data_IF_137370780212
#
_entry.id   IF_137370780212
#
_cell.length_a   1.000
_cell.length_b   1.000
_cell.length_c   1.000
_cell.angle_alpha   90.00
_cell.angle_beta   90.00
_cell.angle_gamma   90.00
#
_symmetry.space_group_name_H-M   'P 1'
#
loop_
_entity.id
_entity.type
_entity.pdbx_description
1 polymer ?
#
# COMPACT_ATOMS: atom_id res chain seq x y z
N UNK A 1 -3.10 -17.25 -17.52
CA UNK A 1 -3.69 -16.05 -17.89
C UNK A 1 -5.20 -16.31 -17.62
N UNK A 2 -4.85 -15.66 -16.43
CA UNK A 2 -7.09 -15.68 -15.88
C UNK A 2 -8.03 -14.41 -16.13
N UNK A 3 -8.15 -14.96 -17.19
CA UNK A 3 -9.18 -14.03 -18.31
C UNK A 3 -10.21 -13.36 -16.81
N UNK A 4 -10.72 -12.69 -16.71
CA UNK A 4 -11.35 -11.71 -15.45
C UNK A 4 -12.87 -12.28 -16.59
N UNK A 5 -13.43 -12.84 -16.64
CA UNK A 5 -14.68 -13.35 -16.99
C UNK A 5 -15.72 -12.18 -16.60
N UNK A 6 -16.00 -10.92 -17.46
CA UNK A 6 -16.90 -10.20 -17.20
C UNK A 6 -18.30 -10.09 -17.52
N UNK A 7 -18.69 -10.97 -17.72
CA UNK A 7 -19.62 -11.71 -18.54
C UNK A 7 -21.01 -10.72 -18.84
N UNK A 8 -21.36 -10.34 -17.72
CA UNK A 8 -23.02 -9.47 -17.61
C UNK A 8 -22.42 -8.43 -17.61
N UNK A 9 -21.09 -7.65 -17.39
CA UNK A 9 -20.91 -6.48 -17.40
C UNK A 9 -19.99 -5.48 -18.57
N UNK A 10 -20.05 -6.94 -19.61
CA UNK A 10 -19.02 -6.69 -20.93
C UNK A 10 -20.04 -5.67 -21.52
N UNK A 11 -21.64 -5.71 -21.78
CA UNK A 11 -21.45 -3.74 -22.50
C UNK A 11 -21.84 -2.97 -21.79
N UNK A 12 -21.82 -2.77 -20.18
CA UNK A 12 -22.00 -2.14 -19.68
C UNK A 12 -20.19 -1.07 -19.17
N UNK A 13 -19.02 -2.30 -19.72
CA UNK A 13 -17.60 -1.98 -19.27
C UNK A 13 -17.29 -1.51 -20.62
N UNK A 14 -17.84 -2.05 -21.59
CA UNK A 14 -17.72 -1.29 -23.46
C UNK A 14 -17.95 0.33 -23.28
N UNK A 15 -19.20 0.48 -23.59
CA UNK A 15 -19.64 1.26 -22.88
C UNK A 15 -18.85 2.82 -22.29
N UNK A 16 -18.82 2.22 -20.96
CA UNK A 16 -17.61 2.88 -20.11
C UNK A 16 -16.30 3.68 -20.88
N UNK A 17 -15.52 2.32 -21.69
CA UNK A 17 -14.27 2.45 -21.74
C UNK A 17 -14.32 3.14 -23.11
N UNK A 18 -15.49 3.36 -23.93
CA UNK A 18 -16.15 3.97 -25.53
C UNK A 18 -15.83 5.40 -24.70
N UNK A 19 -16.74 5.91 -23.63
CA UNK A 19 -16.92 7.35 -23.24
C UNK A 19 -15.19 8.13 -22.57
N UNK A 20 -14.82 7.05 -21.95
CA UNK A 20 -13.48 7.62 -21.47
C UNK A 20 -12.48 7.88 -22.61
N UNK A 21 -12.66 6.85 -23.80
CA UNK A 21 -11.92 7.64 -24.67
C UNK A 21 -12.03 8.47 -25.74
N UNK A 22 -13.39 8.70 -25.58
CA UNK A 22 -14.08 9.94 -26.11
C UNK A 22 -13.62 11.25 -25.45
N UNK A 23 -13.46 11.26 -24.24
CA UNK A 23 -13.32 12.08 -23.48
C UNK A 23 -11.85 12.40 -22.81
N UNK A 24 -11.11 11.51 -23.93
CA UNK A 24 -9.44 11.24 -23.51
C UNK A 24 -9.10 11.48 -21.83
N UNK A 25 -9.99 10.90 -20.82
CA UNK A 25 -10.30 10.45 -19.85
C UNK A 25 -8.83 10.11 -18.98
N UNK A 26 -7.75 9.31 -19.84
CA UNK A 26 -6.51 8.70 -19.68
C UNK A 26 -5.83 9.93 -19.55
N UNK A 27 -4.97 10.32 -20.68
CA UNK A 27 -4.50 11.31 -20.42
C UNK A 27 -4.74 12.24 -19.50
N UNK A 28 -6.31 12.83 -19.52
CA UNK A 28 -6.40 14.06 -18.46
C UNK A 28 -6.03 13.51 -16.73
N UNK A 29 -6.17 12.16 -16.90
CA UNK A 29 -5.71 11.69 -15.56
C UNK A 29 -4.18 11.76 -14.89
N UNK A 30 -3.15 11.50 -16.25
CA UNK A 30 -2.11 11.79 -15.73
C UNK A 30 -1.49 12.98 -15.58
N UNK A 31 -2.32 14.04 -16.62
CA UNK A 31 -1.79 15.76 -16.53
C UNK A 31 -2.80 15.74 -15.41
N UNK A 32 -3.60 15.39 -14.14
CA UNK A 32 -3.74 15.44 -12.92
C UNK A 32 -5.36 16.79 -13.13
N UNK A 33 -5.58 16.68 -14.87
CA UNK A 33 -6.89 17.78 -14.73
C UNK A 33 -7.97 17.46 -13.52
N UNK A 34 -8.34 19.04 -12.77
CA UNK A 34 -9.24 18.94 -11.73
C UNK A 34 -10.85 19.07 -12.16
N UNK A 35 -10.80 19.20 -13.56
CA UNK A 35 -12.27 18.91 -14.04
C UNK A 35 -12.68 17.22 -14.77
N UNK A 36 -11.94 16.38 -14.17
CA UNK A 36 -12.12 15.46 -14.28
C UNK A 36 -13.23 14.74 -14.10
N UNK A 37 -13.96 15.08 -12.91
CA UNK A 37 -14.76 13.98 -12.29
C UNK A 37 -16.39 15.43 -11.67
N UNK A 38 -15.65 16.78 -11.79
CA UNK A 38 -16.79 17.99 -11.44
C UNK A 38 -16.64 18.46 -12.45
N UNK A 39 -17.82 19.69 -13.04
CA UNK A 39 -18.10 20.39 -13.65
C UNK A 39 -17.09 21.82 -13.60
N UNK A 40 -16.93 22.05 -12.19
CA UNK A 40 -15.50 23.02 -11.52
C UNK A 40 -14.60 22.45 -11.04
N UNK A 41 -13.54 23.46 -10.80
CA UNK A 41 -12.07 22.74 -10.12
C UNK A 41 -11.91 22.91 -8.78
N UNK A 42 -11.54 21.38 -8.57
CA UNK A 42 -11.69 20.68 -6.91
C UNK A 42 -9.94 20.60 -6.70
N UNK A 43 -9.57 21.52 -6.27
CA UNK A 43 -8.16 21.02 -5.79
C UNK A 43 -8.06 19.93 -4.99
N UNK A 44 -9.22 19.35 -4.54
CA UNK A 44 -8.78 17.80 -3.94
C UNK A 44 -8.60 16.71 -5.13
N UNK A 45 -8.38 16.73 -6.08
CA UNK A 45 -8.70 16.09 -7.32
C UNK A 45 -6.87 16.17 -7.46
N UNK A 46 -6.56 17.19 -7.89
CA UNK A 46 -4.67 17.63 -8.09
C UNK A 46 -3.80 16.84 -7.29
N UNK A 47 -4.51 17.30 -5.88
CA UNK A 47 -3.85 17.16 -4.26
C UNK A 47 -4.16 15.16 -4.34
N UNK A 48 -4.66 14.77 -4.56
CA UNK A 48 -4.84 13.01 -4.43
C UNK A 48 -4.73 12.14 -5.11
N UNK A 49 -3.72 12.91 -6.60
CA UNK A 49 -3.35 11.89 -7.65
C UNK A 49 -1.71 11.55 -7.79
N UNK A 50 -1.27 11.99 -6.55
CA UNK A 50 0.23 11.70 -6.36
C UNK A 50 0.33 9.76 -6.33
N UNK A 51 -0.61 9.36 -6.45
CA UNK A 51 -0.22 7.69 -6.82
C UNK A 51 0.53 7.48 -8.17
N UNK A 52 0.08 8.47 -9.03
CA UNK A 52 0.27 8.39 -10.39
C UNK A 52 1.76 8.33 -10.89
N UNK A 53 2.72 8.87 -9.79
CA UNK A 53 4.11 9.37 -10.07
C UNK A 53 4.81 8.39 -8.93
N UNK A 54 4.51 7.33 -7.81
CA UNK A 54 4.33 6.69 -7.08
C UNK A 54 5.85 5.35 -8.03
N UNK A 55 5.36 5.00 -8.68
CA UNK A 55 6.03 3.89 -9.48
C UNK A 55 7.88 4.95 -9.43
N UNK A 56 7.31 5.62 -10.19
CA UNK A 56 9.17 6.21 -10.61
C UNK A 56 9.79 7.10 -9.61
N UNK A 57 9.05 7.76 -8.46
CA UNK A 57 9.72 7.56 -7.43
C UNK A 57 10.21 7.15 -6.40
N UNK A 58 9.38 5.83 -6.44
CA UNK A 58 9.99 5.08 -5.69
C UNK A 58 11.07 3.97 -6.20
N UNK A 59 11.53 3.92 -6.93
CA UNK A 59 12.80 3.67 -7.72
C UNK A 59 13.81 4.17 -7.18
N UNK A 60 13.39 5.55 -6.75
CA UNK A 60 14.53 6.13 -6.33
C UNK A 60 14.98 5.85 -4.74
N UNK A 61 14.26 5.06 -4.00
CA UNK A 61 14.05 5.01 -2.83
C UNK A 61 14.61 3.32 -2.50
N UNK A 62 14.50 2.73 -3.68
CA UNK A 62 14.61 1.17 -3.93
C UNK A 62 16.39 1.25 -2.72
N UNK A 63 17.01 1.38 -2.84
CA UNK A 63 18.18 1.37 -2.08
C UNK A 63 18.52 1.27 -0.58
N UNK A 64 17.96 2.65 -0.67
CA UNK A 64 17.27 3.17 0.94
C UNK A 64 17.05 1.88 1.38
N UNK A 65 15.52 1.45 1.10
CA UNK A 65 14.66 0.81 1.79
C UNK A 65 15.25 -0.73 2.11
N UNK A 66 16.03 -0.94 0.90
CA UNK A 66 16.86 -2.33 1.42
C UNK A 66 18.05 -2.45 1.99
N UNK A 67 19.40 -1.30 1.89
CA UNK A 67 19.76 -1.33 2.92
C UNK A 67 19.45 -0.96 4.22
N UNK A 68 18.32 -0.03 4.72
CA UNK A 68 17.54 -0.70 5.86
C UNK A 68 17.34 -1.51 6.37
N UNK A 69 16.84 -2.43 5.58
CA UNK A 69 15.90 -3.76 5.70
C UNK A 69 17.02 -4.56 6.16
N UNK A 70 18.84 -4.97 4.99
CA UNK A 70 19.64 -5.26 5.64
C UNK A 70 20.20 -4.66 7.20
N UNK A 71 20.41 -3.42 7.52
CA UNK A 71 20.82 -2.92 8.63
C UNK A 71 19.76 -3.70 9.86
N UNK A 72 18.60 -3.87 9.54
CA UNK A 72 17.53 -4.68 10.81
C UNK A 72 17.94 -5.79 10.74
N UNK A 73 18.36 -6.15 10.11
CA UNK A 73 18.84 -8.12 9.96
C UNK A 73 20.09 -7.90 10.81
N UNK A 74 20.69 -7.20 10.21
CA UNK A 74 22.38 -7.40 10.91
C UNK A 74 22.70 -6.77 12.55
N UNK A 75 21.42 -6.67 12.72
CA UNK A 75 21.38 -5.66 14.19
C UNK A 75 20.93 -7.16 14.88
N UNK A 76 20.51 -8.24 14.35
CA UNK A 76 19.83 -9.38 15.04
C UNK A 76 17.98 -8.81 15.59
N UNK A 77 17.80 -8.45 15.04
CA UNK A 77 16.12 -8.04 15.01
C UNK A 77 15.55 -8.99 14.49
N UNK A 78 14.71 -9.72 15.31
CA UNK A 78 14.16 -10.53 15.31
C UNK A 78 12.30 -10.46 14.77
N UNK A 79 11.67 -9.39 14.82
CA UNK A 79 10.10 -8.56 15.06
C UNK A 79 10.49 -7.38 14.33
N UNK A 80 9.20 -6.86 13.48
CA UNK A 80 9.12 -6.01 13.21
C UNK A 80 7.52 -6.08 13.73
N UNK A 81 7.24 -4.29 13.98
CA UNK A 81 5.69 -4.38 14.69
C UNK A 81 5.65 -3.40 14.14
N UNK A 82 4.39 -3.08 13.03
CA UNK A 82 3.53 -2.09 12.14
C UNK A 82 2.84 -1.48 13.08
N UNK A 83 2.25 -0.38 13.35
CA UNK A 83 1.37 0.27 14.38
C UNK A 83 0.71 0.92 13.05
N UNK A 84 -0.53 1.11 12.91
CA UNK A 84 -1.26 1.42 11.87
C UNK A 84 -2.88 0.67 11.29
N UNK A 85 -3.80 2.16 11.74
CA UNK A 85 -4.77 1.76 10.79
C UNK A 85 -5.71 1.63 9.85
N UNK A 86 -5.99 0.78 9.34
CA UNK A 86 -6.82 0.60 7.98
C UNK A 86 -5.76 0.60 6.59
N UNK A 87 -5.70 1.56 5.67
CA UNK A 87 -5.03 1.96 4.72
C UNK A 87 -3.03 1.49 4.67
N UNK A 88 -2.84 1.73 5.84
CA UNK A 88 -1.20 1.90 6.03
C UNK A 88 -1.14 0.43 6.93
N UNK A 89 -2.22 -0.23 7.38
CA UNK A 89 -1.59 -1.56 8.11
C UNK A 89 -2.22 -2.61 6.81
N UNK A 90 -3.30 -2.69 5.67
CA UNK A 90 -3.78 -3.87 4.69
C UNK A 90 -2.71 -3.93 3.94
N UNK A 91 -2.22 -3.42 3.09
CA UNK A 91 -1.27 -3.33 2.26
C UNK A 91 0.17 -4.70 2.63
N UNK A 92 0.52 -3.91 4.15
CA UNK A 92 1.46 -5.06 4.58
C UNK A 92 0.76 -6.43 5.34
N UNK A 93 -0.20 -6.35 5.68
CA UNK A 93 -0.88 -7.35 6.36
C UNK A 93 -0.70 -8.57 4.65
N UNK A 94 -1.35 -8.04 4.09
CA UNK A 94 -1.53 -9.25 2.55
C UNK A 94 -0.58 -9.47 2.30
N UNK A 95 0.69 -8.52 2.66
CA UNK A 95 2.43 -9.15 1.93
C UNK A 95 2.66 -10.33 2.51
N UNK A 96 2.87 -10.21 4.79
CA UNK A 96 2.72 -10.59 5.23
C UNK A 96 2.12 -12.62 4.99
N UNK A 97 1.11 -12.42 4.70
CA UNK A 97 0.16 -13.75 4.49
C UNK A 97 0.43 -14.28 3.64
N UNK A 98 0.38 -13.59 2.13
CA UNK A 98 1.06 -14.04 0.70
C UNK A 98 2.62 -14.80 1.16
N UNK A 99 3.30 -13.56 1.30
CA UNK A 99 4.77 -14.09 0.74
C UNK A 99 5.55 -14.64 1.93
N UNK A 100 5.26 -14.70 2.85
CA UNK A 100 5.44 -15.06 4.23
C UNK A 100 6.75 -13.57 4.87
N UNK A 101 7.69 -14.10 5.53
CA UNK A 101 9.00 -13.67 5.35
C UNK A 101 10.53 -14.36 4.93
N UNK A 102 10.94 -13.48 4.44
CA UNK A 102 12.89 -14.58 3.86
C UNK A 102 13.87 -14.83 5.19
N UNK A 103 14.24 -15.81 4.72
CA UNK A 103 15.25 -16.26 5.78
C UNK A 103 15.99 -15.49 5.91
N UNK A 104 16.19 -15.42 7.87
CA UNK A 104 17.10 -14.20 8.26
C UNK A 104 16.99 -12.50 7.90
N UNK A 105 15.81 -12.43 7.43
CA UNK A 105 14.47 -11.32 8.17
C UNK A 105 13.84 -11.48 8.74
N UNK A 106 13.55 -10.04 9.76
CA UNK A 106 12.05 -10.17 10.87
C UNK A 106 10.82 -10.22 10.63
N UNK A 107 10.25 -11.07 11.03
CA UNK A 107 8.92 -11.59 10.94
C UNK A 107 7.98 -10.06 10.95
N UNK A 108 7.46 -10.01 10.15
CA UNK A 108 6.35 -8.87 10.43
C UNK A 108 5.12 -9.28 11.16
N UNK A 109 4.75 -8.49 11.88
CA UNK A 109 3.50 -8.04 12.99
C UNK A 109 2.64 -6.80 12.64
N UNK A 110 1.52 -6.98 12.14
CA UNK A 110 0.62 -5.52 12.16
C UNK A 110 -0.42 -5.62 13.30
N UNK A 111 -0.41 -4.87 14.07
CA UNK A 111 -1.36 -4.04 15.16
C UNK A 111 -1.94 -2.98 14.59
N UNK A 112 -3.46 -3.23 14.12
CA UNK A 112 -4.73 -2.12 14.01
C UNK A 112 -5.24 -1.93 14.74
N UNK A 113 -5.23 -2.63 15.67
CA UNK A 113 -6.39 -2.51 16.86
C UNK A 113 -5.50 -1.44 18.02
N UNK A 114 -6.62 -0.36 18.98
CA UNK A 114 -6.25 -0.13 19.91
C UNK A 114 -6.40 -1.14 20.95
N UNK A 115 -7.28 -2.07 21.56
CA UNK A 115 -7.51 -2.66 22.21
C UNK A 115 -6.92 -3.68 22.75
N UNK A 116 -6.86 -3.39 24.12
CA UNK A 116 -5.81 -3.87 25.23
C UNK A 116 -5.29 -5.23 25.02
N UNK A 117 -6.18 -5.91 24.44
CA UNK A 117 -5.87 -7.73 24.45
C UNK A 117 -5.10 -7.72 23.48
N UNK A 118 -5.49 -6.97 22.17
CA UNK A 118 -4.74 -7.11 20.84
C UNK A 118 -3.05 -7.29 21.25
N UNK A 119 -3.35 -5.69 22.07
CA UNK A 119 -1.57 -5.20 22.79
C UNK A 119 -1.30 -5.94 22.97
N UNK A 120 -2.04 -7.17 24.66
CA UNK A 120 -0.98 -7.70 25.23
C UNK A 120 -1.21 -9.28 24.57
N UNK A 121 -1.56 -9.66 23.72
CA UNK A 121 -1.34 -10.79 23.07
C UNK A 121 -0.56 -10.89 21.91
N UNK A 122 -0.38 -9.40 21.24
CA UNK A 122 0.88 -9.15 20.62
C UNK A 122 2.60 -9.23 21.66
N UNK A 123 2.50 -8.36 22.44
CA UNK A 123 3.35 -8.43 23.28
C UNK A 123 4.04 -9.70 23.95
N UNK A 124 3.14 -10.97 24.12
CA UNK A 124 3.20 -11.92 24.76
C UNK A 124 4.08 -12.86 23.36
N UNK A 125 4.13 -12.30 22.27
CA UNK A 125 4.97 -13.38 20.75
C UNK A 125 5.88 -12.63 20.36
N UNK A 126 6.53 -11.34 20.91
CA UNK A 126 7.57 -11.02 20.43
C UNK A 126 8.72 -10.58 21.73
N UNK A 127 10.01 -10.81 21.40
CA UNK A 127 11.02 -10.31 22.31
C UNK A 127 11.12 -8.62 22.14
N UNK A 128 11.02 -7.47 23.08
CA UNK A 128 11.01 -6.30 22.96
C UNK A 128 12.40 -6.00 23.50
N UNK A 129 13.68 -6.36 23.11
CA UNK A 129 14.93 -6.03 23.13
C UNK A 129 15.51 -6.58 21.62
N UNK A 130 14.57 -7.33 20.88
CA UNK A 130 14.84 -8.17 19.34
C UNK A 130 13.80 -7.41 18.59
N UNK A 131 12.39 -6.38 19.14
CA UNK A 131 11.87 -5.98 18.24
C UNK A 131 11.98 -4.33 17.56
N UNK A 132 11.87 -3.76 16.73
CA UNK A 132 11.60 -2.73 15.62
C UNK A 132 9.77 -2.55 15.42
N UNK A 133 9.52 -1.08 16.07
CA UNK A 133 8.39 -0.82 15.90
C UNK A 133 8.30 0.59 14.75
N UNK A 134 7.57 0.49 13.71
CA UNK A 134 7.25 0.96 12.69
C UNK A 134 5.91 1.94 12.76
N UNK A 135 5.72 3.07 13.03
CA UNK A 135 4.65 3.72 13.41
C UNK A 135 3.89 4.55 11.61
N UNK A 136 2.81 3.81 11.06
CA UNK A 136 2.58 4.21 9.75
C UNK A 136 0.58 4.93 10.24
N UNK A 137 0.93 6.17 10.46
CA UNK A 137 -0.47 7.13 10.49
C UNK A 137 -0.48 8.01 9.35
#
# INVERSE_FOLDING_TARGET
MQIFNIREYKTQVGKRLKTWKEENFAHRLWERDPLLWFSEPVTEITDRLGWLDLPEIMQEKLDDMTSFAEQVKTEGIEHVVLLGIGGSSLAPDVFQKTFGHSRGYPKLFVLDSTHPAAVSTLAEKIDFDHTLFLVSS
#
